data_IF_446403428972
#
_entry.id   IF_446403428972
#
_cell.length_a   1.000
_cell.length_b   1.000
_cell.length_c   1.000
_cell.angle_alpha   90.00
_cell.angle_beta   90.00
_cell.angle_gamma   90.00
#
_symmetry.space_group_name_H-M   'P 1'
#
loop_
_entity.id
_entity.type
_entity.pdbx_description
1 polymer ?
#
# COMPACT_ATOMS: atom_id res chain seq x y z
N UNK A 1 17.92 -1.30 4.59
CA UNK A 1 17.27 -0.68 4.00
C UNK A 1 15.73 -0.61 5.25
N UNK A 2 15.23 0.59 5.36
CA UNK A 2 14.33 0.45 6.11
C UNK A 2 12.89 -0.42 5.94
N UNK A 3 12.25 -0.18 7.19
CA UNK A 3 11.11 -1.50 7.12
C UNK A 3 10.44 -0.39 8.01
N UNK A 4 8.95 -0.55 7.11
CA UNK A 4 7.39 -0.31 7.30
C UNK A 4 6.67 -0.99 7.81
N UNK A 5 5.86 -0.64 8.75
CA UNK A 5 4.91 -1.38 9.29
C UNK A 5 3.77 -1.02 8.86
N UNK A 6 3.09 -1.43 8.42
CA UNK A 6 1.31 -0.97 8.10
C UNK A 6 0.50 -1.60 8.39
N UNK A 7 -0.13 -1.52 9.93
CA UNK A 7 -0.65 -2.94 10.55
C UNK A 7 -2.26 -2.60 10.36
N UNK A 8 -2.91 -3.12 9.26
CA UNK A 8 -4.19 -3.53 8.56
C UNK A 8 -5.42 -3.20 9.63
N UNK A 9 -5.40 -3.70 11.29
CA UNK A 9 -6.21 -4.13 12.03
C UNK A 9 -6.76 -2.65 12.13
N UNK A 10 -8.29 -2.90 12.16
CA UNK A 10 -9.27 -1.87 11.88
C UNK A 10 -9.99 -0.89 10.35
N UNK A 11 -8.55 -1.55 9.59
CA UNK A 11 -9.37 -0.75 8.28
C UNK A 11 -10.50 -1.81 8.17
N UNK A 12 -12.02 -0.18 7.32
CA UNK A 12 -13.24 -0.82 7.06
C UNK A 12 -13.02 -0.62 5.38
N UNK A 13 -11.82 0.53 4.95
CA UNK A 13 -12.23 1.14 3.41
C UNK A 13 -10.70 0.98 3.51
N UNK A 14 -10.77 0.81 1.96
CA UNK A 14 -9.42 1.68 0.75
C UNK A 14 -8.87 2.57 1.39
N UNK A 15 -9.74 3.77 1.40
CA UNK A 15 -9.82 4.82 2.24
C UNK A 15 -9.09 5.07 3.23
N UNK A 16 -8.99 4.15 4.15
CA UNK A 16 -8.51 4.14 5.53
C UNK A 16 -6.81 3.43 5.88
N UNK A 17 -6.58 2.79 4.33
CA UNK A 17 -6.01 2.09 4.03
C UNK A 17 -4.90 3.13 3.49
N UNK A 18 -5.35 4.06 2.91
CA UNK A 18 -4.25 5.16 1.79
C UNK A 18 -3.76 6.09 3.37
N UNK A 19 -4.89 6.46 4.08
CA UNK A 19 -4.38 7.21 5.46
C UNK A 19 -3.50 6.89 5.87
N UNK A 20 -3.53 5.29 6.44
CA UNK A 20 -2.81 4.35 7.01
C UNK A 20 -1.35 4.84 6.48
N UNK A 21 -1.16 4.18 5.67
CA UNK A 21 0.46 4.30 4.35
C UNK A 21 0.51 5.85 4.48
N UNK A 22 0.08 6.45 3.78
CA UNK A 22 0.73 8.04 4.31
C UNK A 22 1.30 8.47 5.39
N UNK A 23 0.11 8.20 6.76
CA UNK A 23 1.20 8.17 7.72
C UNK A 23 1.96 7.41 8.20
N UNK A 24 2.27 6.26 8.12
CA UNK A 24 3.48 5.45 8.11
C UNK A 24 5.05 5.47 7.15
N UNK A 25 4.35 5.73 5.77
CA UNK A 25 5.66 6.10 5.01
C UNK A 25 6.10 8.07 5.05
N UNK A 26 5.02 8.47 5.64
CA UNK A 26 5.02 10.15 5.43
C UNK A 26 5.93 10.63 4.40
N UNK A 27 5.31 10.44 2.88
CA UNK A 27 6.44 10.32 1.62
C UNK A 27 6.28 12.08 1.58
N UNK A 28 7.49 12.30 0.76
CA UNK A 28 7.58 14.25 0.95
C UNK A 28 6.54 14.57 -0.08
N UNK A 29 6.59 13.87 -1.57
CA UNK A 29 4.77 14.42 -2.11
C UNK A 29 3.40 13.74 -1.50
N UNK A 30 3.37 13.57 -0.34
CA UNK A 30 1.86 12.56 -0.33
C UNK A 30 0.83 13.48 -0.35
N UNK A 31 1.29 14.43 -0.20
CA UNK A 31 -0.01 15.38 -0.33
C UNK A 31 -0.79 15.28 -1.94
N UNK A 32 -0.21 14.69 -3.09
CA UNK A 32 -0.03 14.59 -4.26
C UNK A 32 -0.55 13.23 -4.01
N UNK A 33 -0.44 11.95 -3.69
CA UNK A 33 -1.04 10.99 -3.59
C UNK A 33 -2.48 10.11 -4.14
N UNK A 34 -2.62 10.39 -5.09
CA UNK A 34 -4.19 9.36 -5.87
C UNK A 34 -4.97 8.55 -4.75
N UNK A 35 -4.05 8.23 -3.73
CA UNK A 35 -5.31 7.36 -2.79
C UNK A 35 -5.72 5.93 -3.42
N UNK A 36 -5.25 5.21 -3.99
CA UNK A 36 -5.91 4.47 -4.56
C UNK A 36 -4.34 3.42 -5.60
N UNK A 37 -4.72 2.25 -6.49
CA UNK A 37 -4.13 1.30 -6.65
C UNK A 37 -2.99 1.17 -7.93
N UNK A 38 -3.52 2.22 -8.59
CA UNK A 38 -2.31 2.72 -9.68
C UNK A 38 -1.53 3.69 -9.08
N UNK A 39 -2.05 4.86 -8.09
CA UNK A 39 -1.20 5.66 -7.76
C UNK A 39 -0.49 5.03 -6.62
N UNK A 40 -0.61 3.77 -6.04
CA UNK A 40 0.14 2.97 -4.87
C UNK A 40 1.49 2.24 -6.02
N UNK A 41 0.94 1.99 -7.09
CA UNK A 41 2.43 1.16 -8.19
C UNK A 41 2.74 2.24 -8.84
N UNK A 42 2.41 3.38 -9.33
CA UNK A 42 2.87 4.36 -9.58
C UNK A 42 4.21 4.87 -8.66
N UNK A 43 3.77 4.64 -7.10
CA UNK A 43 4.24 5.11 -5.89
C UNK A 43 5.51 4.09 -5.93
N UNK A 44 5.49 2.60 -5.52
CA UNK A 44 6.38 1.61 -5.09
C UNK A 44 7.43 1.02 -6.12
N UNK A 45 6.64 1.55 -7.07
CA UNK A 45 7.77 0.79 -8.42
C UNK A 45 8.70 2.36 -9.07
N UNK A 46 7.38 3.38 -9.46
CA UNK A 46 8.24 4.30 -9.82
C UNK A 46 8.45 5.50 -9.89
N UNK A 47 8.53 5.32 -8.52
CA UNK A 47 8.97 6.79 -7.43
C UNK A 47 8.00 7.87 -7.60
N UNK A 48 6.71 7.61 -8.08
CA UNK A 48 5.63 8.51 -7.78
C UNK A 48 5.54 9.25 -6.62
N UNK A 49 4.26 10.25 -6.89
CA UNK A 49 3.56 10.49 -5.35
C UNK A 49 3.55 9.29 -4.38
N UNK A 50 3.53 9.04 -3.03
CA UNK A 50 3.71 8.54 -2.22
C UNK A 50 4.58 7.86 -2.33
N UNK A 51 5.66 7.58 -2.71
CA UNK A 51 6.91 6.97 -2.65
C UNK A 51 7.44 6.86 -1.38
N UNK A 52 7.83 5.72 -0.77
CA UNK A 52 8.04 5.90 0.93
C UNK A 52 9.81 5.39 1.06
N UNK A 53 10.58 5.82 -0.60
CA UNK A 53 11.63 5.74 -0.59
C UNK A 53 12.06 4.43 -0.72
N UNK A 54 13.10 3.29 -0.85
CA UNK A 54 13.70 2.22 -0.95
C UNK A 54 13.68 1.24 -0.05
N UNK A 55 12.57 0.58 0.68
CA UNK A 55 12.37 0.24 1.71
C UNK A 55 11.60 -1.54 1.81
N UNK A 56 11.50 -1.90 3.05
CA UNK A 56 10.42 -3.04 3.07
C UNK A 56 9.33 -2.49 3.53
N UNK A 57 7.90 -2.59 3.10
CA UNK A 57 6.98 -2.51 3.53
C UNK A 57 5.74 -3.71 3.96
N UNK A 58 5.42 -4.01 5.14
CA UNK A 58 4.93 -4.99 5.59
C UNK A 58 3.67 -4.48 5.98
N UNK A 59 2.53 -5.19 5.26
CA UNK A 59 1.38 -5.18 5.68
C UNK A 59 0.78 -6.26 6.68
N UNK A 60 0.68 -6.13 8.16
CA UNK A 60 0.70 -6.87 9.06
C UNK A 60 -1.10 -6.84 9.27
N UNK A 61 -1.40 -8.05 9.43
CA UNK A 61 -2.60 -8.55 9.78
C UNK A 61 -3.50 -8.04 8.43
N UNK A 62 -2.64 -8.20 7.45
CA UNK A 62 -3.04 -7.98 6.25
C UNK A 62 -4.50 -8.53 5.48
N UNK A 63 -5.09 -9.99 6.65
CA UNK A 63 -6.28 -10.27 6.51
C UNK A 63 -7.64 -9.89 6.53
N UNK A 64 -7.44 -8.52 6.96
CA UNK A 64 -8.59 -7.45 7.25
C UNK A 64 -8.56 -6.97 6.35
N UNK A 65 -7.89 -7.40 4.50
CA UNK A 65 -8.38 -6.24 3.69
C UNK A 65 -9.10 -7.28 2.82
N UNK A 66 -9.21 -8.61 3.46
CA UNK A 66 -10.57 -9.27 2.42
C UNK A 66 -11.76 -9.11 1.65
N UNK A 67 -12.34 -8.46 3.10
CA UNK A 67 -13.53 -7.63 2.67
C UNK A 67 -13.90 -6.61 2.16
N UNK A 68 -12.74 -5.77 1.79
CA UNK A 68 -12.73 -4.63 0.94
C UNK A 68 -12.60 -5.08 -0.30
N UNK A 69 -13.58 -4.52 -1.56
CA UNK A 69 -13.91 -5.36 -2.92
C UNK A 69 -13.14 -3.64 -3.75
N UNK A 70 -12.43 -4.13 -4.35
CA UNK A 70 -12.02 -3.04 -5.79
C UNK A 70 -13.11 -2.82 -6.40
N UNK A 71 -13.00 -1.67 -7.37
CA UNK A 71 -14.14 -1.74 -8.61
C UNK A 71 -13.92 -3.08 -9.64
N UNK A 72 -13.26 -3.72 -9.69
CA UNK A 72 -13.25 -5.00 -10.67
C UNK A 72 -13.39 -6.18 -9.80
N UNK A 73 -14.15 -6.17 -8.42
CA UNK A 73 -14.57 -7.33 -7.66
C UNK A 73 -13.94 -8.31 -6.97
N UNK A 74 -12.08 -8.19 -6.81
CA UNK A 74 -10.72 -8.62 -6.36
C UNK A 74 -11.57 -7.57 -4.95
N UNK A 75 -10.74 -8.82 -3.95
CA UNK A 75 -10.40 -8.13 -2.63
C UNK A 75 -9.20 -7.28 -2.78
N UNK A 76 -9.28 -6.10 -2.17
CA UNK A 76 -7.84 -4.71 -1.82
C UNK A 76 -6.59 -5.99 -1.43
N UNK A 77 -6.53 -7.11 -0.82
CA UNK A 77 -5.76 -7.96 -0.27
C UNK A 77 -4.81 -8.47 -1.70
N UNK A 78 -5.92 -9.14 -2.38
CA UNK A 78 -5.51 -9.76 -3.60
C UNK A 78 -4.85 -8.60 -4.36
N UNK A 79 -5.26 -7.67 -4.93
CA UNK A 79 -4.97 -6.21 -5.65
C UNK A 79 -3.57 -5.87 -5.66
N UNK A 80 -3.65 -6.15 -3.47
CA UNK A 80 -2.04 -5.12 -3.59
C UNK A 80 -0.77 -6.27 -3.27
N UNK A 81 -1.52 -7.37 -3.42
CA UNK A 81 -0.75 -8.80 -3.40
C UNK A 81 0.00 -9.21 -4.70
N UNK A 82 -1.12 -8.66 -6.02
CA UNK A 82 -0.45 -8.78 -7.19
C UNK A 82 0.65 -7.30 -7.72
N UNK A 83 0.62 -6.31 -7.11
CA UNK A 83 1.03 -5.26 -6.62
C UNK A 83 2.35 -6.02 -6.25
N UNK A 84 2.97 -6.59 -5.26
CA UNK A 84 4.24 -6.74 -4.28
C UNK A 84 4.50 -7.76 -5.19
N UNK A 85 4.09 -8.15 -6.33
CA UNK A 85 4.33 -9.54 -7.11
C UNK A 85 5.45 -8.98 -8.09
N UNK A 86 5.27 -7.77 -8.73
CA UNK A 86 5.44 -7.27 -9.22
C UNK A 86 6.35 -6.14 -9.65
N UNK A 87 6.14 -5.61 -7.76
CA UNK A 87 7.32 -4.28 -7.53
C UNK A 87 8.74 -4.96 -7.89
N UNK A 88 9.51 -4.32 -7.96
CA UNK A 88 10.63 -4.23 -8.10
C UNK A 88 11.49 -3.47 -6.85
N UNK A 89 11.46 -2.44 -7.04
CA UNK A 89 11.98 -1.32 -6.00
C UNK A 89 11.63 -1.24 -4.80
N UNK A 90 10.41 -1.53 -4.06
CA UNK A 90 10.11 -1.31 -2.75
C UNK A 90 9.79 -2.83 -2.74
N UNK A 91 10.16 -3.40 -1.62
CA UNK A 91 10.08 -4.32 -1.09
C UNK A 91 8.96 -4.77 -0.08
N UNK A 92 7.83 -5.23 -0.70
CA UNK A 92 6.22 -5.44 0.00
C UNK A 92 5.81 -6.90 0.28
N UNK A 93 5.86 -6.67 1.22
CA UNK A 93 5.57 -8.30 2.07
C UNK A 93 4.03 -8.53 3.54
N UNK A 94 2.96 -9.32 3.40
CA UNK A 94 1.67 -9.11 4.07
C UNK A 94 1.97 -10.48 5.28
N UNK A 95 1.38 -10.52 5.93
CA UNK A 95 1.50 -11.32 7.19
C UNK A 95 0.12 -11.21 7.92
#
# INVERSE_FOLDING_TARGET
MKHLVIDCQGIATDADLWRRYLAVTNPVAGRDFGCNLDAFWDAVEGGGPGYPGRCKLTFKNAAALNHIKTGSGVSLLDALQNIARAATVVVIEFK
#
